data_IF_531649087663
#
_entry.id   IF_531649087663
#
_cell.length_a   1.000
_cell.length_b   1.000
_cell.length_c   1.000
_cell.angle_alpha   90.00
_cell.angle_beta   90.00
_cell.angle_gamma   90.00
#
_symmetry.space_group_name_H-M   'P 1'
#
loop_
_entity.id
_entity.type
_entity.pdbx_description
1 polymer ?
#
# COMPACT_ATOMS: atom_id res chain seq x y z
N UNK A 1 -3.17 11.69 6.90
CA UNK A 1 -1.65 11.79 6.67
C UNK A 1 -0.98 10.48 6.84
N UNK A 2 -1.16 9.49 7.91
CA UNK A 2 -0.67 8.13 7.82
C UNK A 2 -0.98 7.25 6.46
N UNK A 3 -1.84 7.16 6.43
CA UNK A 3 -2.20 6.47 5.18
C UNK A 3 -1.42 6.71 4.27
N UNK A 4 -0.95 8.18 3.93
CA UNK A 4 -0.38 8.60 2.33
C UNK A 4 -1.24 8.71 1.31
N UNK A 5 -2.93 8.82 1.72
CA UNK A 5 -3.58 9.02 0.73
C UNK A 5 -3.65 10.27 0.03
N UNK A 6 -3.81 9.93 -1.41
CA UNK A 6 -3.61 11.22 -2.65
C UNK A 6 -4.99 12.05 -1.94
N UNK A 7 -4.53 13.20 -2.58
CA UNK A 7 -5.68 13.98 -2.08
C UNK A 7 -6.33 14.62 -3.18
N UNK A 8 -6.90 14.93 -2.87
CA UNK A 8 -8.18 15.58 -4.35
C UNK A 8 -7.57 16.18 -5.66
N UNK A 9 -6.56 17.38 -4.97
CA UNK A 9 -6.08 18.16 -5.82
C UNK A 9 -4.86 17.30 -6.33
N UNK A 10 -4.25 16.48 -6.14
CA UNK A 10 -3.32 15.57 -6.63
C UNK A 10 -3.70 14.23 -7.63
N UNK A 11 -5.09 14.25 -8.10
CA UNK A 11 -5.61 13.39 -8.51
C UNK A 11 -5.35 13.83 -10.00
N UNK A 12 -5.49 14.92 -10.53
CA UNK A 12 -5.24 15.51 -12.14
C UNK A 12 -6.52 15.34 -12.51
N UNK A 13 -7.65 14.97 -12.63
CA UNK A 13 -9.01 14.58 -13.01
C UNK A 13 -9.16 13.16 -12.89
N UNK A 14 -8.24 12.37 -12.73
CA UNK A 14 -8.24 10.82 -12.80
C UNK A 14 -8.88 10.65 -11.75
N UNK A 15 -9.71 9.27 -11.95
CA UNK A 15 -10.73 8.72 -11.13
C UNK A 15 -9.95 7.83 -10.25
N UNK A 16 -9.89 7.86 -8.84
CA UNK A 16 -9.54 6.60 -8.47
C UNK A 16 -10.69 6.38 -7.26
N UNK A 17 -10.79 4.76 -7.37
CA UNK A 17 -11.42 3.80 -6.56
C UNK A 17 -11.11 3.20 -5.15
N UNK A 18 -11.82 2.33 -4.27
CA UNK A 18 -11.03 2.31 -3.22
C UNK A 18 -10.39 2.86 -2.05
N UNK A 19 -10.90 4.14 -1.89
CA UNK A 19 -10.37 4.92 -1.06
C UNK A 19 -11.51 5.19 -0.32
N UNK A 20 -11.47 5.80 1.07
CA UNK A 20 -12.74 5.57 1.85
C UNK A 20 -13.84 4.77 1.88
N UNK A 21 -13.54 3.89 1.69
CA UNK A 21 -14.77 2.47 1.67
C UNK A 21 -15.11 1.89 3.19
N UNK A 22 -14.30 2.30 3.92
CA UNK A 22 -14.24 1.69 5.34
C UNK A 22 -14.16 2.74 5.96
N UNK A 23 -15.01 2.55 7.69
CA UNK A 23 -14.76 3.47 8.73
C UNK A 23 -13.69 2.53 9.56
N UNK A 24 -12.68 3.24 10.06
CA UNK A 24 -11.39 2.49 11.42
C UNK A 24 -12.62 1.49 12.10
N UNK A 25 -13.99 1.55 12.44
CA UNK A 25 -13.94 0.35 12.83
C UNK A 25 -14.89 -0.83 11.89
N UNK A 26 -14.50 -0.79 11.10
CA UNK A 26 -15.43 -1.73 9.71
C UNK A 26 -14.30 -3.16 9.54
N UNK A 27 -14.38 -3.52 9.58
CA UNK A 27 -13.49 -5.00 9.31
C UNK A 27 -13.41 -4.60 7.44
N UNK A 28 -12.56 -5.19 7.15
CA UNK A 28 -12.33 -4.94 5.60
C UNK A 28 -10.85 -6.28 5.53
N UNK A 29 -11.54 -7.53 4.40
CA UNK A 29 -10.57 -8.23 4.36
C UNK A 29 -9.94 -8.27 2.77
N UNK A 30 -9.01 -9.34 2.63
CA UNK A 30 -9.08 -9.42 1.21
C UNK A 30 -10.05 -9.99 0.06
N UNK A 31 -10.86 -10.95 0.82
CA UNK A 31 -12.15 -11.85 0.28
C UNK A 31 -12.93 -10.57 -0.48
N UNK A 32 -13.20 -9.31 0.42
CA UNK A 32 -13.96 -8.29 0.27
C UNK A 32 -13.68 -7.18 -1.04
N UNK A 33 -11.94 -6.99 -0.22
CA UNK A 33 -11.62 -6.67 -1.80
C UNK A 33 -11.64 -6.78 -3.10
N UNK A 34 -11.00 -8.56 -3.24
CA UNK A 34 -11.08 -8.81 -4.07
C UNK A 34 -12.67 -9.10 -5.55
N UNK A 35 -13.64 -8.85 -4.16
CA UNK A 35 -14.97 -8.81 -4.37
C UNK A 35 -15.53 -7.50 -5.16
N UNK A 36 -15.05 -6.41 -4.79
CA UNK A 36 -15.05 -4.76 -4.77
C UNK A 36 -14.45 -4.24 -6.23
N UNK A 37 -13.15 -4.76 -5.84
CA UNK A 37 -11.92 -4.27 -7.09
C UNK A 37 -12.02 -4.72 -8.26
N UNK A 38 -12.98 -6.15 -8.33
CA UNK A 38 -13.08 -7.02 -9.36
C UNK A 38 -14.54 -6.36 -9.85
N UNK A 39 -15.53 -5.72 -9.57
CA UNK A 39 -16.75 -5.54 -9.73
C UNK A 39 -15.93 -3.64 -10.47
N UNK A 40 -15.33 -3.23 -9.32
CA UNK A 40 -15.12 -1.90 -10.17
C UNK A 40 -14.08 -2.22 -11.71
N UNK A 41 -13.59 -3.74 -11.43
CA UNK A 41 -12.87 -3.83 -13.08
C UNK A 41 -13.91 -3.64 -14.36
N UNK A 42 -14.96 -4.93 -13.79
CA UNK A 42 -15.98 -5.13 -15.25
C UNK A 42 -16.66 -3.89 -15.29
N UNK A 43 -16.90 -3.01 -14.20
CA UNK A 43 -17.42 -1.57 -14.81
C UNK A 43 -16.82 -0.61 -15.41
N UNK A 44 -15.71 -0.67 -15.40
CA UNK A 44 -14.91 -0.11 -16.29
C UNK A 44 -13.74 -1.16 -17.46
N UNK A 45 -14.72 -2.17 -18.05
CA UNK A 45 -13.77 -2.92 -18.78
C UNK A 45 -13.13 -2.51 -19.99
N UNK A 46 -14.09 -1.21 -20.62
CA UNK A 46 -13.81 -0.11 -21.53
C UNK A 46 -12.17 0.47 -21.80
N UNK A 47 -11.85 0.74 -20.49
CA UNK A 47 -11.06 1.46 -19.78
C UNK A 47 -9.83 1.02 -19.39
N UNK A 48 -8.63 1.88 -19.57
CA UNK A 48 -7.62 1.25 -19.19
C UNK A 48 -7.51 1.31 -17.73
N UNK A 49 -7.01 0.38 -16.91
CA UNK A 49 -7.17 0.24 -15.46
C UNK A 49 -5.61 0.29 -15.01
N UNK A 50 -4.87 1.27 -14.12
CA UNK A 50 -4.41 1.18 -13.42
C UNK A 50 -4.63 0.82 -12.04
N UNK A 51 -3.66 -0.29 -11.52
CA UNK A 51 -3.95 -0.62 -9.90
C UNK A 51 -2.49 -0.49 -9.31
N UNK A 52 -2.81 0.34 -8.02
CA UNK A 52 -1.74 1.41 -7.21
C UNK A 52 -1.61 0.69 -6.25
N UNK A 53 -0.67 0.10 -5.79
CA UNK A 53 -0.26 -0.16 -4.51
C UNK A 53 1.12 -1.46 -3.95
N UNK A 54 0.87 -1.73 -2.79
CA UNK A 54 2.03 -2.85 -2.55
C UNK A 54 2.29 -4.10 -1.79
N UNK A 55 0.66 -4.12 -1.39
CA UNK A 55 0.08 -5.38 -0.97
C UNK A 55 0.22 -6.39 -1.40
N UNK A 56 1.12 -7.32 -1.85
CA UNK A 56 1.30 -8.28 -2.79
C UNK A 56 0.02 -9.13 -2.74
N UNK A 57 -0.13 -9.71 -1.69
CA UNK A 57 -1.73 -10.61 -1.57
C UNK A 57 -3.08 -10.15 -1.87
N UNK A 58 -2.96 -8.67 -2.11
CA UNK A 58 -4.03 -7.96 -2.83
C UNK A 58 -4.37 -7.88 -4.19
N UNK A 59 -2.85 -7.94 -4.67
CA UNK A 59 -2.84 -7.79 -6.17
C UNK A 59 -3.26 -9.08 -6.82
N UNK A 60 -2.49 -10.24 -5.90
CA UNK A 60 -2.65 -11.56 -6.25
C UNK A 60 -4.19 -11.94 -6.17
N UNK A 61 -4.75 -11.88 -5.14
CA UNK A 61 -6.07 -11.89 -5.12
C UNK A 61 -7.30 -11.33 -6.50
N UNK A 62 -7.00 -10.08 -6.39
CA UNK A 62 -7.13 -9.62 -7.69
C UNK A 62 -6.97 -9.98 -8.84
N UNK A 63 -6.25 -10.16 -9.50
CA UNK A 63 -5.57 -10.91 -10.30
C UNK A 63 -5.38 -12.50 -11.31
N UNK A 64 -5.81 -13.01 -10.09
CA UNK A 64 -5.79 -14.30 -10.34
C UNK A 64 -6.93 -15.07 -9.61
N UNK A 65 -7.02 -16.48 -10.12
CA UNK A 65 -7.99 -17.10 -9.89
C UNK A 65 -7.94 -17.50 -8.16
N UNK A 66 -7.97 -16.98 -7.40
CA UNK A 66 -7.64 -16.66 -5.84
C UNK A 66 -8.72 -17.33 -5.16
N UNK A 67 -8.72 -18.34 -4.39
CA UNK A 67 -9.82 -19.24 -3.69
C UNK A 67 -9.52 -19.22 -2.55
N UNK A 68 -10.15 -18.13 -1.39
CA UNK A 68 -9.99 -18.13 0.20
C UNK A 68 -10.98 -19.20 0.53
N UNK A 69 -10.77 -19.95 1.48
CA UNK A 69 -11.31 -20.44 2.75
C UNK A 69 -12.60 -20.13 3.50
N UNK A 70 -13.71 -20.49 2.97
CA UNK A 70 -14.89 -20.25 3.39
C UNK A 70 -14.83 -19.98 5.03
N UNK A 71 -14.31 -20.31 5.68
CA UNK A 71 -14.15 -20.73 7.24
C UNK A 71 -13.02 -19.51 7.80
N UNK A 72 -11.96 -19.93 6.65
CA UNK A 72 -10.60 -18.40 7.22
C UNK A 72 -10.70 -17.65 5.89
N UNK A 73 -11.29 -16.23 5.47
CA UNK A 73 -10.95 -15.91 4.24
C UNK A 73 -9.38 -14.98 4.34
N UNK A 74 -8.64 -15.01 5.57
CA UNK A 74 -7.27 -14.54 5.58
C UNK A 74 -7.08 -15.63 5.22
N UNK A 75 -7.02 -16.63 4.75
CA UNK A 75 -6.27 -17.69 4.52
C UNK A 75 -6.24 -19.03 3.16
N UNK A 76 -4.78 -18.73 2.47
CA UNK A 76 -5.00 -18.99 1.08
C UNK A 76 -4.87 -20.54 1.20
N UNK A 77 -5.94 -21.02 -0.03
CA UNK A 77 -6.13 -22.45 -0.02
C UNK A 77 -4.75 -23.38 -1.39
N UNK A 78 -4.58 -21.72 -1.89
CA UNK A 78 -3.84 -21.98 -3.61
C UNK A 78 -2.53 -21.66 -3.52
N UNK A 79 -1.39 -21.50 -3.12
CA UNK A 79 -0.39 -20.24 -3.07
C UNK A 79 0.35 -20.14 -4.79
N UNK A 80 0.37 -21.57 -5.38
CA UNK A 80 1.02 -22.22 -5.96
C UNK A 80 0.51 -22.18 -7.51
N UNK A 81 -0.70 -21.91 -8.07
CA UNK A 81 -0.93 -22.20 -8.97
C UNK A 81 -2.38 -21.90 -9.67
N UNK A 82 -2.69 -20.80 -9.25
CA UNK A 82 -3.94 -19.67 -9.53
C UNK A 82 -3.39 -18.99 -10.98
N UNK A 83 -4.56 -19.55 -11.97
CA UNK A 83 -4.63 -18.94 -13.12
C UNK A 83 -5.03 -17.62 -13.10
N UNK A 84 -4.05 -16.76 -13.98
CA UNK A 84 -4.57 -15.49 -14.29
C UNK A 84 -5.42 -15.40 -14.90
N UNK A 85 -6.31 -14.26 -14.61
CA UNK A 85 -7.81 -14.04 -14.88
C UNK A 85 -7.32 -12.64 -15.72
N UNK A 86 -6.63 -11.67 -15.60
CA UNK A 86 -6.31 -10.72 -16.57
C UNK A 86 -5.14 -10.45 -16.76
N UNK A 87 -4.95 -10.19 -18.26
CA UNK A 87 -3.34 -9.66 -19.02
C UNK A 87 -2.71 -8.40 -18.02
N UNK A 88 -1.88 -8.04 -17.11
CA UNK A 88 -1.53 -7.42 -16.69
C UNK A 88 0.21 -7.20 -16.92
N UNK A 89 0.75 -5.86 -17.43
CA UNK A 89 2.04 -5.51 -16.65
C UNK A 89 2.65 -5.38 -15.52
N UNK A 90 3.29 -6.00 -14.76
CA UNK A 90 3.47 -5.35 -13.82
C UNK A 90 4.66 -4.39 -13.70
N UNK A 91 4.29 -3.30 -12.94
CA UNK A 91 5.89 -2.39 -13.47
C UNK A 91 5.78 -1.83 -11.43
N UNK A 92 7.26 -1.87 -11.19
CA UNK A 92 8.17 -2.18 -9.91
C UNK A 92 9.41 -0.66 -10.15
N UNK A 93 8.83 0.34 -9.38
CA UNK A 93 9.81 1.15 -9.06
C UNK A 93 10.82 0.85 -8.32
N UNK A 94 11.94 1.17 -8.25
CA UNK A 94 13.03 0.87 -7.59
C UNK A 94 14.45 1.99 -7.55
N UNK A 95 15.09 1.58 -6.45
CA UNK A 95 16.45 2.93 -5.99
C UNK A 95 17.16 2.33 -5.48
N UNK A 96 18.46 2.71 -5.64
CA UNK A 96 19.22 2.58 -4.51
C UNK A 96 18.75 2.49 -2.95
N UNK A 97 19.18 1.25 -1.92
CA UNK A 97 18.76 1.11 -0.65
C UNK A 97 18.72 2.06 0.24
N UNK A 98 19.98 2.96 0.13
CA UNK A 98 20.63 3.87 0.75
C UNK A 98 19.31 5.13 0.62
N UNK A 99 19.25 5.13 -0.85
CA UNK A 99 18.58 6.14 -1.08
C UNK A 99 17.09 5.91 -0.77
N UNK A 100 16.23 4.81 -0.83
CA UNK A 100 15.32 4.66 -0.53
C UNK A 100 14.85 4.61 1.20
N UNK A 101 15.87 4.20 2.07
CA UNK A 101 15.93 4.31 3.57
C UNK A 101 15.63 6.18 3.74
N UNK A 102 16.94 6.59 3.34
CA UNK A 102 16.62 8.11 3.42
C UNK A 102 15.05 8.74 3.55
N UNK A 103 14.87 8.67 1.85
CA UNK A 103 13.20 9.13 1.95
C UNK A 103 12.49 8.69 2.56
N UNK A 104 12.48 7.62 3.05
CA UNK A 104 11.54 7.07 3.88
C UNK A 104 11.60 7.62 5.68
N UNK A 105 13.11 7.45 5.84
CA UNK A 105 13.02 8.70 7.27
C UNK A 105 12.26 9.59 7.05
N UNK A 106 12.87 10.69 6.23
CA UNK A 106 12.65 12.21 5.42
C UNK A 106 10.79 12.25 5.61
N UNK A 107 10.60 11.51 5.03
CA UNK A 107 8.79 11.11 4.99
C UNK A 107 8.03 10.93 6.24
N UNK A 108 8.56 10.38 7.00
CA UNK A 108 8.04 9.98 8.44
C UNK A 108 8.28 11.59 9.14
N UNK A 109 9.10 11.82 8.98
CA UNK A 109 9.62 13.25 9.71
C UNK A 109 8.74 14.16 8.98
N UNK A 110 8.22 14.49 8.08
CA UNK A 110 7.60 15.39 7.28
C UNK A 110 6.06 14.52 7.62
N UNK A 111 5.74 13.58 7.76
CA UNK A 111 4.37 13.16 8.87
C UNK A 111 3.93 13.33 10.01
N UNK A 112 5.25 13.67 10.95
CA UNK A 112 5.17 14.04 12.34
C UNK A 112 4.34 15.69 12.24
N UNK A 113 5.39 16.64 10.73
CA UNK A 113 5.57 17.56 11.08
C UNK A 113 3.83 18.10 10.51
N UNK A 114 3.47 17.39 9.39
CA UNK A 114 1.68 17.48 9.00
C UNK A 114 0.86 17.13 10.31
N UNK A 115 1.15 16.52 10.94
CA UNK A 115 0.57 16.70 12.08
C UNK A 115 -0.42 15.00 12.63
N UNK A 116 1.00 13.81 11.85
CA UNK A 116 0.60 12.60 12.47
C UNK A 116 0.15 12.01 13.53
N UNK A 117 0.86 12.93 14.46
CA UNK A 117 1.03 12.42 16.17
C UNK A 117 -0.98 12.69 17.11
N UNK A 118 -1.16 14.39 15.84
CA UNK A 118 -2.71 14.26 16.33
C UNK A 118 -3.21 13.70 15.71
N UNK A 119 -3.09 13.26 14.37
CA UNK A 119 -4.59 12.30 13.48
C UNK A 119 -4.49 11.19 14.84
N UNK A 120 -3.32 10.96 15.01
CA UNK A 120 -3.39 9.51 15.44
C UNK A 120 -4.09 9.42 16.89
N UNK A 121 -3.72 10.57 17.74
CA UNK A 121 -4.32 10.99 18.89
C UNK A 121 -5.86 10.82 19.07
N UNK A 122 -6.20 12.10 17.99
CA UNK A 122 -8.09 11.61 17.52
C UNK A 122 -8.45 10.61 17.44
N UNK A 123 -8.20 9.84 16.42
CA UNK A 123 -8.20 8.90 16.08
C UNK A 123 -8.05 7.47 16.66
N UNK A 124 -7.41 7.48 17.55
CA UNK A 124 -7.38 6.77 18.88
C UNK A 124 -8.38 6.73 19.92
N UNK A 125 -9.02 8.28 20.52
CA UNK A 125 -9.37 8.37 20.90
C UNK A 125 -10.84 8.00 20.67
N UNK A 126 -11.32 8.18 19.44
CA UNK A 126 -12.42 8.21 18.96
C UNK A 126 -12.85 6.46 19.18
N UNK A 127 -12.02 5.39 18.57
CA UNK A 127 -11.82 4.39 18.31
C UNK A 127 -10.90 3.52 18.61
N UNK A 128 -10.55 3.50 20.24
CA UNK A 128 -9.46 2.57 20.99
C UNK A 128 -9.49 1.17 20.64
N UNK A 129 -10.94 0.71 20.01
CA UNK A 129 -10.27 -0.69 19.92
C UNK A 129 -10.06 -1.33 18.25
N UNK A 130 -10.32 -0.16 17.43
CA UNK A 130 -9.53 -0.13 16.27
C UNK A 130 -8.71 -1.34 15.65
N UNK A 131 -8.75 -2.41 15.34
CA UNK A 131 -8.21 -3.68 14.97
C UNK A 131 -6.75 -2.72 14.01
N UNK A 132 -7.33 -2.20 12.93
CA UNK A 132 -6.88 -1.37 11.93
C UNK A 132 -5.41 -0.63 12.48
N UNK A 133 -6.30 0.54 13.73
CA UNK A 133 -5.20 1.43 14.37
C UNK A 133 -4.11 0.91 15.12
N UNK A 134 -4.61 -0.53 15.93
CA UNK A 134 -3.25 -1.24 16.43
C UNK A 134 -2.31 -2.34 15.69
N UNK A 135 -2.51 -2.29 14.18
CA UNK A 135 -1.94 -2.93 13.65
C UNK A 135 -1.12 -2.02 12.72
N UNK A 136 -1.50 -1.48 12.28
CA UNK A 136 -1.02 0.07 10.97
C UNK A 136 0.20 0.37 11.52
N UNK A 137 1.40 0.63 10.61
CA UNK A 137 2.67 1.29 10.55
C UNK A 137 2.52 2.56 10.94
N UNK A 138 2.86 3.34 11.92
CA UNK A 138 2.41 4.66 12.28
C UNK A 138 1.61 5.14 13.40
N UNK A 139 0.38 4.32 13.28
CA UNK A 139 -0.68 4.23 14.77
C UNK A 139 -0.05 3.31 15.52
N UNK A 140 0.60 1.83 15.18
CA UNK A 140 0.34 1.17 16.35
C UNK A 140 1.50 1.81 17.63
N UNK A 141 2.72 2.31 16.89
CA UNK A 141 3.61 2.99 17.64
C UNK A 141 3.59 4.25 18.36
N UNK A 142 2.91 5.00 18.04
CA UNK A 142 2.23 6.18 18.70
C UNK A 142 1.29 5.96 19.53
N UNK A 143 0.00 4.81 19.57
CA UNK A 143 -0.72 4.27 20.27
C UNK A 143 0.67 4.13 21.59
N UNK A 144 1.61 3.77 21.55
CA UNK A 144 2.41 2.96 22.33
C UNK A 144 3.17 4.20 23.36
N UNK A 145 3.24 5.31 22.61
CA UNK A 145 3.50 6.40 23.52
C UNK A 145 2.70 7.02 24.23
N UNK A 146 1.32 7.12 23.36
CA UNK A 146 0.07 7.52 24.39
C UNK A 146 -0.16 6.72 25.71
N UNK A 147 0.26 5.55 25.61
CA UNK A 147 -0.04 4.37 27.13
C UNK A 147 1.74 4.55 27.82
N UNK A 148 2.23 5.25 27.33
CA UNK A 148 3.60 5.62 27.86
C UNK A 148 4.40 4.30 28.09
N UNK A 149 4.38 3.75 26.98
CA UNK A 149 5.31 2.36 26.85
C UNK A 149 6.38 2.66 26.37
N UNK A 150 6.68 3.62 25.13
CA UNK A 150 7.95 4.61 24.95
C UNK A 150 7.84 6.07 24.86
N UNK A 151 9.02 6.69 24.35
CA UNK A 151 8.88 7.98 24.14
C UNK A 151 8.32 8.15 22.81
N UNK A 152 8.31 9.67 22.81
CA UNK A 152 7.77 9.98 21.29
C UNK A 152 8.95 9.83 20.09
N UNK A 153 9.90 10.09 20.46
CA UNK A 153 11.45 9.86 20.00
C UNK A 153 11.68 8.28 19.27
N UNK A 154 11.45 7.16 20.38
CA UNK A 154 11.32 6.09 20.11
C UNK A 154 10.64 5.33 19.33
N UNK A 155 9.21 6.17 19.41
CA UNK A 155 8.01 6.01 18.62
C UNK A 155 8.64 5.97 17.62
N UNK A 156 8.87 7.03 16.75
CA UNK A 156 9.38 7.99 15.27
C UNK A 156 10.20 6.92 15.21
N UNK A 157 11.39 6.66 15.47
CA UNK A 157 12.59 5.78 15.47
C UNK A 157 12.22 4.41 14.92
N UNK A 158 11.04 3.80 15.72
CA UNK A 158 10.31 2.81 15.32
C UNK A 158 9.41 2.48 14.40
N UNK A 159 8.42 3.74 14.15
CA UNK A 159 8.01 3.96 12.76
C UNK A 159 9.02 3.88 11.54
N UNK A 160 9.76 4.77 11.69
CA UNK A 160 10.76 4.58 10.82
C UNK A 160 11.04 3.06 10.58
N UNK A 161 11.74 2.04 11.05
CA UNK A 161 12.33 1.17 10.88
C UNK A 161 11.64 0.55 11.06
N UNK A 162 10.33 0.43 10.97
CA UNK A 162 9.11 -0.43 10.42
C UNK A 162 9.17 -0.29 9.47
N UNK A 163 8.77 0.45 8.42
CA UNK A 163 8.65 1.71 7.47
C UNK A 163 9.75 0.61 6.52
N UNK A 164 10.86 1.38 7.15
CA UNK A 164 11.93 0.26 5.92
C UNK A 164 11.76 -1.17 5.81
N UNK A 165 11.67 -2.03 6.85
CA UNK A 165 11.56 -3.59 7.01
C UNK A 165 9.86 -3.79 6.04
N UNK A 166 8.71 -2.92 5.68
CA UNK A 166 8.02 -3.06 5.04
C UNK A 166 8.08 -2.79 3.50
N UNK A 167 9.18 -2.02 3.42
CA UNK A 167 9.02 -1.61 1.99
C UNK A 167 10.27 -2.93 1.51
N UNK A 168 11.25 -3.55 2.34
CA UNK A 168 11.99 -4.53 2.19
C UNK A 168 11.22 -6.12 2.02
N UNK A 169 10.18 -6.10 2.48
CA UNK A 169 9.05 -7.40 2.73
C UNK A 169 7.98 -6.99 1.15
N UNK A 170 8.08 -5.96 1.06
CA UNK A 170 7.32 -6.12 -0.64
C UNK A 170 8.41 -5.85 -1.59
N UNK A 171 9.60 -5.89 -2.06
CA UNK A 171 10.47 -5.89 -2.68
C UNK A 171 10.66 -7.58 -2.78
N UNK A 172 10.50 -7.99 -1.18
CA UNK A 172 11.25 -9.49 -1.97
C UNK A 172 9.99 -10.49 -1.92
N UNK A 173 8.65 -10.08 -1.75
CA UNK A 173 7.43 -10.79 -1.88
C UNK A 173 7.22 -10.43 -3.37
N UNK A 174 7.30 -9.17 -4.37
CA UNK A 174 7.20 -8.71 -5.93
C UNK A 174 8.57 -9.54 -6.63
N UNK A 175 9.66 -9.73 -6.15
CA UNK A 175 10.86 -10.33 -6.86
C UNK A 175 10.15 -12.10 -6.94
N UNK A 176 9.73 -12.48 -5.80
CA UNK A 176 9.38 -14.07 -5.77
C UNK A 176 8.02 -14.35 -6.25
N UNK A 177 6.92 -13.86 -6.91
CA UNK A 177 5.79 -13.98 -6.77
C UNK A 177 5.17 -13.39 -8.26
N UNK A 178 5.82 -12.70 -8.76
CA UNK A 178 5.66 -12.03 -9.57
C UNK A 178 6.76 -11.40 -10.65
N UNK A 179 6.64 -11.49 -11.92
CA UNK A 179 7.28 -11.07 -12.99
C UNK A 179 7.13 -9.53 -13.67
N UNK A 180 8.19 -8.86 -12.12
CA UNK A 180 8.03 -7.21 -12.49
C UNK A 180 8.69 -6.62 -13.36
N UNK A 181 9.08 -5.86 -13.99
CA UNK A 181 9.40 -4.77 -14.51
C UNK A 181 10.07 -3.56 -14.04
N UNK A 182 11.08 -3.68 -13.49
CA UNK A 182 11.89 -2.82 -12.29
C UNK A 182 12.20 -1.56 -13.16
N UNK A 183 12.20 -0.29 -12.91
CA UNK A 183 12.42 0.93 -13.38
C UNK A 183 12.80 1.83 -12.14
N UNK A 184 14.50 2.20 -12.38
CA UNK A 184 15.14 3.30 -11.55
C UNK A 184 14.09 4.53 -11.43
N UNK A 185 14.45 4.78 -10.12
CA UNK A 185 13.57 6.36 -9.95
C UNK A 185 14.25 7.64 -10.21
N UNK A 186 14.33 8.02 -11.27
CA UNK A 186 14.74 9.52 -11.35
C UNK A 186 14.39 10.64 -10.62
N UNK A 187 15.00 11.20 -9.31
CA UNK A 187 14.48 12.10 -8.61
C UNK A 187 14.78 13.45 -8.48
N UNK A 188 15.57 13.60 -9.40
CA UNK A 188 15.79 14.56 -10.10
C UNK A 188 15.09 14.89 -11.78
N UNK A 189 14.23 14.30 -12.19
CA UNK A 189 13.53 14.28 -13.13
C UNK A 189 12.56 12.91 -13.29
N UNK A 190 11.44 13.19 -12.71
CA UNK A 190 10.37 12.17 -12.52
C UNK A 190 10.01 11.53 -13.95
N UNK A 191 10.19 12.52 -15.02
CA UNK A 191 9.00 12.40 -15.98
C UNK A 191 10.34 11.09 -17.12
N UNK A 192 11.65 11.35 -16.88
CA UNK A 192 12.38 10.40 -17.47
C UNK A 192 12.08 9.06 -17.03
N UNK A 193 11.45 8.46 -15.94
CA UNK A 193 10.77 7.47 -15.01
C UNK A 193 9.79 7.27 -15.49
N UNK A 194 8.96 8.14 -16.06
CA UNK A 194 7.26 7.93 -17.01
C UNK A 194 7.70 7.69 -18.02
N UNK A 195 8.36 8.47 -18.77
CA UNK A 195 8.73 8.13 -20.21
C UNK A 195 9.11 6.99 -20.35
N UNK A 196 10.33 5.94 -19.97
CA UNK A 196 10.82 4.76 -20.07
C UNK A 196 9.72 3.74 -19.43
N UNK A 197 8.75 3.86 -18.71
CA UNK A 197 7.67 3.09 -18.35
C UNK A 197 6.78 3.01 -19.90
N UNK A 198 6.48 4.39 -20.02
CA UNK A 198 5.13 4.44 -21.05
C UNK A 198 5.94 3.83 -22.68
N UNK A 199 7.38 3.89 -22.90
CA UNK A 199 8.06 3.04 -24.09
C UNK A 199 8.02 1.79 -23.69
N UNK A 200 8.25 1.13 -22.72
CA UNK A 200 8.07 -0.11 -22.32
C UNK A 200 6.89 -0.54 -22.30
N UNK A 201 5.46 0.27 -22.16
CA UNK A 201 4.40 -0.32 -22.41
C UNK A 201 4.08 -0.21 -23.60
N UNK A 202 4.59 0.56 -24.60
CA UNK A 202 4.61 0.87 -26.09
C UNK A 202 4.80 -0.59 -26.83
N UNK A 203 5.80 -1.11 -26.32
CA UNK A 203 6.13 -2.04 -26.98
C UNK A 203 5.79 -3.41 -26.64
N UNK A 204 4.90 -3.23 -26.15
CA UNK A 204 4.14 -5.03 -25.35
C UNK A 204 2.82 -5.03 -26.05
#
# INVERSE_FOLDING_TARGET
IGSSKIKPSETSGIKHYMLDIKSPIEEYNVFEYQKDARKIMEDNKDKNIIIVGGTGLYINALLYDYKFDIDNPSRDKNTNQAKELYKAHYIGLTTDRKILYNRINNRVDEMVKEGLISEVKKLYGAYPYSKILHSAIGYKELIKYFNNELTLDESIELIKKNTRNYAKRQYTWFNNKLNVNWFNVDYENFNNTIKEVIDYLNSK
#
